data_IF_016556587438
#
_entry.id   IF_016556587438
#
_cell.length_a   1.000
_cell.length_b   1.000
_cell.length_c   1.000
_cell.angle_alpha   90.00
_cell.angle_beta   90.00
_cell.angle_gamma   90.00
#
_symmetry.space_group_name_H-M   'P 1'
#
loop_
_entity.id
_entity.type
_entity.pdbx_description
1 polymer ?
#
# COMPACT_ATOMS: atom_id res chain seq x y z
N UNK A 1 3.11 11.06 23.62
CA UNK A 1 1.63 10.00 23.41
C UNK A 1 0.26 10.73 24.01
N UNK A 2 1.04 10.62 25.10
CA UNK A 2 -0.71 10.98 26.47
C UNK A 2 -0.97 12.24 26.12
N UNK A 3 -1.33 13.06 24.86
CA UNK A 3 -1.89 14.25 24.32
C UNK A 3 -2.73 13.74 23.22
N UNK A 4 -2.69 12.82 22.44
CA UNK A 4 -3.27 12.51 21.19
C UNK A 4 -4.64 11.88 21.82
N UNK A 5 -5.79 13.07 20.99
CA UNK A 5 -6.90 12.93 21.22
C UNK A 5 -7.40 11.14 20.41
N UNK A 6 -7.22 11.27 19.26
CA UNK A 6 -7.20 9.87 18.36
C UNK A 6 -6.91 8.98 18.77
N UNK A 7 -5.77 9.19 19.41
CA UNK A 7 -4.92 7.61 20.36
C UNK A 7 -5.99 7.13 21.37
N UNK A 8 -6.65 8.17 22.26
CA UNK A 8 -7.40 8.15 23.11
C UNK A 8 -8.67 7.80 23.23
N UNK A 9 -9.20 7.58 21.67
CA UNK A 9 -10.64 7.38 21.22
C UNK A 9 -10.72 6.29 20.83
N UNK A 10 -9.37 5.90 20.18
CA UNK A 10 -9.40 4.74 19.73
C UNK A 10 -9.40 3.68 21.00
N UNK A 11 -8.48 3.73 22.00
CA UNK A 11 -8.19 2.68 23.14
C UNK A 11 -9.85 3.44 23.79
N UNK A 12 -10.30 3.89 24.30
CA UNK A 12 -11.53 3.83 24.77
C UNK A 12 -12.71 2.92 23.93
N UNK A 13 -12.61 3.36 22.91
CA UNK A 13 -13.63 2.31 21.72
C UNK A 13 -13.49 1.11 22.29
N UNK A 14 -12.35 0.34 22.62
CA UNK A 14 -12.23 -0.82 22.26
C UNK A 14 -12.93 -1.54 23.94
N UNK A 15 -13.13 -0.59 25.00
CA UNK A 15 -13.59 -0.74 26.16
C UNK A 15 -15.87 -0.51 26.17
N UNK A 16 -15.69 0.22 25.04
CA UNK A 16 -16.98 0.31 24.91
C UNK A 16 -18.32 -0.28 24.74
N UNK A 17 -19.06 -0.69 25.05
CA UNK A 17 -20.44 -1.26 24.69
C UNK A 17 -21.04 -0.69 23.77
N UNK A 18 -21.22 0.41 23.36
CA UNK A 18 -21.16 1.30 22.17
C UNK A 18 -20.36 2.29 21.95
N UNK A 19 -20.05 2.05 20.40
CA UNK A 19 -19.27 2.87 19.72
C UNK A 19 -19.83 3.79 18.35
N UNK A 20 -19.48 4.87 18.26
CA UNK A 20 -20.30 5.90 17.11
C UNK A 20 -19.03 5.95 16.47
N UNK A 21 -19.52 5.88 15.08
CA UNK A 21 -18.04 5.71 14.05
C UNK A 21 -18.64 6.70 12.77
N UNK A 22 -18.16 7.17 12.17
CA UNK A 22 -18.40 7.44 10.63
C UNK A 22 -18.50 6.17 9.78
N UNK A 23 -19.29 6.40 8.60
CA UNK A 23 -19.20 4.84 7.89
C UNK A 23 -17.71 4.86 7.14
N UNK A 24 -17.24 5.59 6.76
CA UNK A 24 -15.68 5.15 6.14
C UNK A 24 -14.89 4.20 7.26
N UNK A 25 -14.63 4.73 8.51
CA UNK A 25 -13.93 4.36 9.39
C UNK A 25 -14.41 3.05 9.42
N UNK A 26 -15.65 3.07 9.63
CA UNK A 26 -15.95 1.63 9.55
C UNK A 26 -15.93 0.72 8.25
N UNK A 27 -16.13 1.05 7.27
CA UNK A 27 -15.48 0.17 5.93
C UNK A 27 -14.03 0.26 5.59
N UNK A 28 -13.54 1.46 5.82
CA UNK A 28 -11.80 0.91 6.09
C UNK A 28 -11.58 -0.12 7.17
N UNK A 29 -11.94 -0.52 8.47
CA UNK A 29 -11.83 -1.25 9.05
C UNK A 29 -12.34 -2.62 8.83
N UNK A 30 -13.45 -2.88 8.11
CA UNK A 30 -13.46 -4.20 7.14
C UNK A 30 -13.11 -4.35 6.20
N UNK A 31 -12.60 -3.86 5.36
CA UNK A 31 -11.36 -4.02 4.06
C UNK A 31 -10.38 -4.16 4.94
N UNK A 32 -9.73 -3.90 5.91
CA UNK A 32 -8.43 -3.78 6.53
C UNK A 32 -8.64 -5.27 7.03
N UNK A 33 -9.75 -5.70 7.48
CA UNK A 33 -10.22 -7.07 8.73
C UNK A 33 -10.24 -8.00 7.49
N UNK A 34 -10.64 -8.03 6.19
CA UNK A 34 -10.89 -8.77 4.93
C UNK A 34 -9.14 -8.57 4.40
N UNK A 35 -8.31 -7.89 4.39
CA UNK A 35 -7.08 -8.38 3.94
C UNK A 35 -5.95 -9.19 4.62
N UNK A 36 -6.49 -9.14 5.95
CA UNK A 36 -5.29 -9.53 7.00
C UNK A 36 -5.92 -10.90 7.24
N UNK A 37 -6.93 -11.33 6.87
CA UNK A 37 -7.54 -12.53 7.10
C UNK A 37 -7.92 -12.70 8.64
N UNK A 38 -8.14 -11.66 9.67
CA UNK A 38 -8.26 -11.68 10.92
C UNK A 38 -10.07 -11.00 10.87
N UNK A 39 -10.82 -12.23 10.39
CA UNK A 39 -11.93 -12.30 10.67
C UNK A 39 -12.80 -12.43 12.19
N UNK A 40 -12.14 -12.71 13.42
CA UNK A 40 -12.65 -12.84 14.36
C UNK A 40 -11.10 -12.45 15.78
N UNK A 41 -11.45 -11.12 15.56
CA UNK A 41 -10.75 -10.24 16.89
C UNK A 41 -12.07 -10.04 17.87
N UNK A 42 -11.83 -10.62 18.78
CA UNK A 42 -12.61 -10.73 19.79
C UNK A 42 -13.20 -9.18 20.12
N UNK A 43 -12.37 -7.98 19.82
CA UNK A 43 -12.89 -6.72 20.33
C UNK A 43 -13.86 -6.16 18.99
N UNK A 44 -13.92 -6.80 18.05
CA UNK A 44 -14.54 -6.69 16.64
C UNK A 44 -16.11 -6.12 17.39
N UNK A 45 -16.90 -5.08 16.92
CA UNK A 45 -18.13 -4.85 17.06
C UNK A 45 -18.77 -6.09 16.14
N UNK A 46 -19.81 -6.73 16.91
CA UNK A 46 -20.87 -7.75 16.31
C UNK A 46 -22.40 -7.59 15.92
N UNK A 47 -22.96 -6.30 16.03
CA UNK A 47 -23.68 -5.55 16.03
C UNK A 47 -23.10 -4.96 15.19
N UNK A 48 -23.97 -4.11 13.68
CA UNK A 48 -23.84 -2.56 13.01
C UNK A 48 -25.02 -2.08 13.02
N UNK A 49 -25.31 -0.37 13.53
CA UNK A 49 -26.42 0.07 13.32
C UNK A 49 -26.12 1.34 12.40
N UNK A 50 -26.51 1.45 11.09
CA UNK A 50 -26.06 2.70 10.12
C UNK A 50 -27.40 3.42 10.15
N UNK A 51 -27.17 4.47 10.36
CA UNK A 51 -28.36 6.03 10.00
C UNK A 51 -27.52 6.80 8.92
N UNK A 52 -28.42 7.01 8.25
CA UNK A 52 -28.04 7.69 7.04
C UNK A 52 -27.47 6.22 5.74
N UNK A 53 -28.10 5.79 5.96
CA UNK A 53 -27.81 4.02 5.17
C UNK A 53 -27.16 4.53 3.72
N UNK A 54 -27.78 5.00 3.05
CA UNK A 54 -27.48 5.92 1.57
C UNK A 54 -25.81 6.23 1.85
N UNK A 55 -25.64 6.80 2.52
CA UNK A 55 -23.90 7.03 2.45
C UNK A 55 -23.02 5.32 2.27
N UNK A 56 -23.65 4.18 2.91
CA UNK A 56 -22.82 2.98 2.84
C UNK A 56 -22.21 3.36 1.99
N UNK A 57 -22.57 2.95 0.71
CA UNK A 57 -22.27 2.73 -1.13
C UNK A 57 -20.71 3.15 -1.25
N UNK A 58 -20.96 4.60 -0.98
CA UNK A 58 -19.80 5.78 -1.29
C UNK A 58 -18.66 5.25 -0.29
N UNK A 59 -19.06 4.59 0.96
CA UNK A 59 -17.70 4.36 2.10
C UNK A 59 -17.71 3.15 1.66
N UNK A 60 -18.05 2.39 1.13
CA UNK A 60 -17.79 1.46 0.87
C UNK A 60 -16.88 1.10 -0.64
N UNK A 61 -17.27 2.10 -1.36
CA UNK A 61 -16.90 1.73 -2.92
C UNK A 61 -15.05 2.42 -2.86
N UNK A 62 -15.05 3.68 -1.71
CA UNK A 62 -14.05 4.47 -1.18
C UNK A 62 -13.26 3.28 -0.61
N UNK A 63 -13.42 2.31 0.59
CA UNK A 63 -12.78 1.72 1.16
C UNK A 63 -12.01 0.55 0.81
N UNK A 64 -12.82 -0.39 -0.65
CA UNK A 64 -12.65 -1.18 -0.99
C UNK A 64 -12.12 -1.31 -2.34
N UNK A 65 -12.51 0.00 -2.99
CA UNK A 65 -11.67 0.24 -4.38
C UNK A 65 -9.96 0.15 -3.86
N UNK A 66 -9.54 -0.47 -5.16
CA UNK A 66 -7.94 -0.16 -5.29
C UNK A 66 -7.48 1.10 -6.07
N UNK A 67 -6.75 1.84 -5.32
CA UNK A 67 -6.03 2.65 -6.30
C UNK A 67 -4.46 2.92 -6.45
N UNK A 68 -4.32 2.86 -7.69
CA UNK A 68 -2.60 2.86 -7.92
C UNK A 68 -2.35 4.04 -8.42
N UNK A 69 -1.29 4.86 -7.73
CA UNK A 69 -0.95 6.04 -7.99
C UNK A 69 0.47 6.21 -7.39
N UNK A 70 1.05 7.24 -8.28
CA UNK A 70 2.47 7.66 -8.03
C UNK A 70 2.83 7.88 -7.06
N UNK A 71 2.16 8.35 -5.88
CA UNK A 71 2.23 8.88 -4.37
C UNK A 71 2.39 7.46 -4.00
N UNK A 72 1.14 6.94 -3.67
CA UNK A 72 1.47 5.47 -3.13
C UNK A 72 2.40 4.45 -3.43
N UNK A 73 2.95 4.47 -4.51
CA UNK A 73 4.22 3.66 -5.09
C UNK A 73 5.46 4.64 -4.63
N UNK A 74 5.58 5.75 -4.29
CA UNK A 74 6.95 6.51 -3.89
C UNK A 74 6.82 6.19 -1.99
N UNK A 75 5.42 6.48 -1.51
CA UNK A 75 5.15 6.47 -0.19
C UNK A 75 6.05 4.60 -0.28
N UNK A 76 5.87 3.55 -1.15
CA UNK A 76 6.30 2.47 -0.66
C UNK A 76 7.52 1.84 -0.98
N UNK A 77 8.42 3.08 -2.04
CA UNK A 77 9.64 3.05 -2.09
C UNK A 77 10.18 4.07 -0.69
N UNK A 78 9.66 5.02 -0.14
CA UNK A 78 10.23 5.36 0.83
C UNK A 78 10.17 4.48 2.62
N UNK A 79 9.04 3.56 1.80
CA UNK A 79 9.30 2.58 3.62
C UNK A 79 9.96 1.56 3.08
N UNK A 80 10.20 1.12 2.38
CA UNK A 80 11.40 0.02 2.18
C UNK A 80 12.50 0.59 2.11
N UNK A 81 13.47 1.60 1.64
CA UNK A 81 14.48 2.21 1.50
C UNK A 81 14.68 3.30 2.63
N UNK A 82 13.85 3.97 3.33
CA UNK A 82 14.03 5.38 4.28
C UNK A 82 14.35 6.25 3.13
N UNK A 83 14.82 7.31 4.00
CA UNK A 83 15.06 9.10 3.71
C UNK A 83 16.66 8.86 2.68
N UNK A 84 16.62 8.86 1.10
CA UNK A 84 17.57 8.73 0.39
C UNK A 84 17.96 9.98 0.40
N UNK A 85 17.25 11.59 1.00
CA UNK A 85 18.14 12.87 0.55
C UNK A 85 19.08 12.92 2.06
N UNK A 86 19.23 12.42 2.43
CA UNK A 86 20.48 12.34 3.98
C UNK A 86 20.02 13.20 4.78
N UNK A 87 18.50 13.54 4.92
CA UNK A 87 17.95 14.09 6.29
C UNK A 87 17.68 13.18 7.20
N UNK A 88 18.67 12.94 8.17
CA UNK A 88 18.85 11.67 9.14
C UNK A 88 17.47 11.47 9.93
N UNK A 89 16.82 12.47 10.13
CA UNK A 89 15.74 12.42 11.28
C UNK A 89 14.38 11.94 11.16
N UNK A 90 13.72 11.46 9.91
CA UNK A 90 12.40 11.15 9.66
C UNK A 90 11.85 9.96 9.02
N UNK A 91 12.28 9.18 7.98
CA UNK A 91 12.39 7.55 7.94
C UNK A 91 13.35 6.83 7.66
N UNK A 92 13.08 5.70 8.67
CA UNK A 92 14.17 5.01 9.07
C UNK A 92 13.37 3.37 7.82
N UNK A 93 14.14 3.35 6.89
CA UNK A 93 13.95 2.06 5.91
C UNK A 93 13.93 0.92 6.47
N UNK A 94 12.67 -0.16 5.71
CA UNK A 94 12.17 -1.09 6.50
C UNK A 94 14.05 -2.23 6.57
N UNK A 95 15.05 -2.12 5.83
CA UNK A 95 16.85 -2.63 5.97
C UNK A 95 17.06 -2.32 7.86
N UNK A 96 16.35 -0.93 8.37
CA UNK A 96 17.04 -0.66 9.83
C UNK A 96 16.29 -0.95 10.43
N UNK A 97 14.97 -1.81 10.08
CA UNK A 97 14.12 -2.01 10.94
C UNK A 97 14.28 -3.94 10.91
N UNK A 98 14.18 -4.40 10.52
CA UNK A 98 14.25 -5.67 10.19
C UNK A 98 15.68 -6.32 10.34
N UNK A 99 17.08 -5.91 10.13
CA UNK A 99 18.25 -6.15 9.48
C UNK A 99 18.70 -6.98 11.04
N UNK A 100 18.70 -6.44 12.38
CA UNK A 100 19.34 -7.05 13.23
C UNK A 100 18.00 -8.16 13.82
N UNK A 101 16.96 -8.15 13.32
CA UNK A 101 15.87 -9.11 14.06
C UNK A 101 15.77 -10.44 12.84
N UNK A 102 16.28 -10.25 11.59
CA UNK A 102 16.85 -11.04 10.75
C UNK A 102 18.04 -11.31 9.95
N UNK A 103 18.65 -11.13 10.93
CA UNK A 103 20.35 -11.31 11.06
C UNK A 103 20.66 -12.92 10.54
N UNK A 104 20.45 -13.76 11.77
CA UNK A 104 20.75 -15.23 11.60
C UNK A 104 20.32 -15.74 10.09
N UNK A 105 19.65 -15.04 9.52
CA UNK A 105 19.04 -16.13 8.14
C UNK A 105 19.25 -14.99 6.94
N UNK A 106 20.42 -16.28 6.50
CA UNK A 106 20.63 -15.10 5.19
C UNK A 106 19.60 -15.38 4.36
N UNK A 107 18.76 -16.04 3.82
CA UNK A 107 17.23 -15.88 2.77
C UNK A 107 16.75 -14.83 3.89
N UNK A 108 16.59 -14.29 4.70
CA UNK A 108 15.58 -13.15 4.70
C UNK A 108 16.24 -12.04 4.68
N UNK A 109 18.11 -11.72 4.89
CA UNK A 109 18.42 -10.82 4.76
C UNK A 109 18.44 -10.63 2.99
N UNK A 110 18.46 -11.59 2.10
CA UNK A 110 18.92 -11.82 0.79
C UNK A 110 17.64 -10.96 0.18
N UNK A 111 16.06 -11.56 0.78
CA UNK A 111 14.97 -10.82 0.39
C UNK A 111 14.90 -9.82 0.63
N UNK A 112 15.62 -9.34 1.93
CA UNK A 112 14.82 -7.84 2.21
C UNK A 112 16.17 -6.94 1.49
N UNK A 113 17.38 -7.81 1.54
CA UNK A 113 17.79 -6.44 0.29
C UNK A 113 17.36 -6.26 -1.54
N UNK A 114 16.83 -7.06 -1.73
CA UNK A 114 16.14 -7.54 -3.25
C UNK A 114 15.34 -6.81 -3.66
N UNK A 115 14.50 -6.87 -2.24
CA UNK A 115 13.34 -5.75 -1.92
C UNK A 115 13.54 -4.37 -2.07
N UNK A 116 15.08 -4.13 -1.67
CA UNK A 116 15.06 -3.03 -1.15
C UNK A 116 15.58 -2.50 -2.41
N UNK A 117 16.64 -2.98 -3.55
CA UNK A 117 16.74 -2.83 -4.42
C UNK A 117 16.01 -2.70 -5.41
N UNK A 118 14.70 -3.51 -5.79
CA UNK A 118 14.01 -3.02 -6.62
C UNK A 118 13.28 -1.96 -6.34
N UNK A 119 12.87 -1.65 -5.52
CA UNK A 119 12.18 -0.12 -4.72
C UNK A 119 12.77 0.53 -5.35
N UNK A 120 14.39 0.69 -6.26
CA UNK A 120 14.72 2.12 -6.67
C UNK A 120 14.29 2.18 -7.97
N UNK A 121 13.35 1.18 -8.61
CA UNK A 121 12.35 1.37 -9.65
C UNK A 121 10.98 2.19 -9.26
N UNK A 122 10.53 2.61 -8.38
CA UNK A 122 9.33 2.62 -7.95
C UNK A 122 9.82 4.65 -7.81
N UNK A 123 8.55 4.90 -7.95
CA UNK A 123 9.14 6.77 -7.86
C UNK A 123 9.78 7.36 -7.10
N UNK A 124 11.17 7.93 -6.86
CA UNK A 124 11.88 8.46 -6.05
C UNK A 124 11.77 10.17 -5.46
N UNK A 125 12.86 10.53 -5.41
CA UNK A 125 12.83 11.85 -4.65
C UNK A 125 12.90 12.83 -6.16
N UNK A 126 11.70 13.47 -6.01
CA UNK A 126 11.54 14.80 -7.27
C UNK A 126 10.90 13.90 -8.59
N UNK A 127 10.09 12.79 -8.01
CA UNK A 127 9.28 12.50 -9.27
C UNK A 127 8.27 13.37 -9.57
N UNK A 128 7.46 14.15 -8.85
CA UNK A 128 6.34 14.72 -9.21
C UNK A 128 6.99 16.01 -10.60
N UNK A 129 8.15 16.75 -10.56
CA UNK A 129 8.80 17.24 -11.72
C UNK A 129 8.60 16.54 -12.39
N UNK A 130 9.44 15.44 -12.60
CA UNK A 130 9.93 14.53 -13.44
C UNK A 130 8.66 13.80 -14.28
N UNK A 131 7.22 13.56 -13.77
CA UNK A 131 6.26 13.16 -14.12
C UNK A 131 5.53 14.65 -15.18
N UNK A 132 5.59 15.65 -14.80
CA UNK A 132 4.85 16.77 -15.00
C UNK A 132 5.52 17.29 -16.10
N UNK A 133 6.80 16.91 -16.17
CA UNK A 133 8.10 17.43 -17.62
C UNK A 133 7.97 16.67 -18.52
N UNK A 134 6.99 15.14 -18.36
CA UNK A 134 7.32 13.93 -18.80
C UNK A 134 8.78 13.70 -19.09
N UNK A 135 10.05 13.74 -18.30
CA UNK A 135 10.88 13.22 -17.89
C UNK A 135 11.16 12.13 -16.82
N UNK A 136 10.37 10.89 -17.10
CA UNK A 136 10.64 9.99 -17.01
C UNK A 136 11.68 8.91 -16.41
N UNK A 137 12.34 9.08 -14.90
CA UNK A 137 13.44 8.20 -14.38
C UNK A 137 13.49 6.89 -14.16
N UNK A 138 12.03 5.84 -13.97
CA UNK A 138 12.44 4.35 -14.00
C UNK A 138 10.78 3.78 -14.72
N UNK A 139 10.64 3.00 -14.35
CA UNK A 139 9.80 2.13 -14.93
C UNK A 139 8.38 2.66 -14.54
N UNK A 140 8.07 2.67 -13.15
CA UNK A 140 7.07 3.47 -12.68
C UNK A 140 6.43 5.13 -13.11
N UNK A 141 7.66 5.40 -13.18
CA UNK A 141 7.23 7.19 -13.75
C UNK A 141 7.06 6.87 -15.05
N UNK A 142 7.65 6.08 -15.92
CA UNK A 142 7.26 5.93 -17.34
C UNK A 142 5.71 5.70 -17.74
N UNK A 143 4.93 4.51 -16.47
CA UNK A 143 3.57 4.65 -16.71
C UNK A 143 2.92 5.29 -15.79
N UNK A 144 3.18 6.19 -14.81
CA UNK A 144 2.53 7.41 -14.42
C UNK A 144 2.55 8.61 -15.85
N UNK A 145 3.52 8.19 -16.35
CA UNK A 145 3.68 9.86 -17.69
C UNK A 145 2.59 9.28 -18.78
N UNK A 146 2.55 8.00 -19.31
CA UNK A 146 1.81 7.46 -20.26
C UNK A 146 0.50 7.72 -19.69
N UNK A 147 -0.43 7.44 -18.24
CA UNK A 147 -1.32 7.53 -18.17
C UNK A 147 -1.64 9.02 -18.35
N UNK A 148 -0.17 10.39 -17.50
CA UNK A 148 -0.86 11.75 -17.71
C UNK A 148 -0.98 12.16 -19.02
N UNK A 149 -0.51 11.66 -19.81
CA UNK A 149 -0.27 12.01 -21.45
C UNK A 149 -1.38 11.68 -21.80
N UNK A 150 -2.16 10.59 -21.74
CA UNK A 150 -3.66 10.19 -21.82
C UNK A 150 -4.60 10.94 -21.41
N UNK A 151 -4.54 11.14 -19.95
CA UNK A 151 -5.76 11.77 -19.32
C UNK A 151 -5.74 13.10 -19.76
N UNK A 152 -4.92 14.36 -20.48
CA UNK A 152 -4.62 15.11 -21.32
C UNK A 152 -5.09 15.18 -22.76
N UNK A 153 -4.76 13.99 -23.35
CA UNK A 153 -5.43 13.56 -24.57
C UNK A 153 -6.99 13.77 -24.79
N UNK A 154 -7.51 13.13 -23.58
CA UNK A 154 -8.81 12.68 -23.77
C UNK A 154 -9.60 14.20 -23.36
N UNK A 155 -8.96 14.72 -22.54
CA UNK A 155 -9.95 15.80 -21.75
C UNK A 155 -10.74 16.90 -22.75
N UNK A 156 -11.66 17.19 -22.39
CA UNK A 156 -12.20 18.03 -22.73
C UNK A 156 -11.70 19.52 -22.66
N UNK A 157 -11.62 19.93 -21.23
CA UNK A 157 -10.56 20.88 -20.85
C UNK A 157 -9.54 20.68 -20.27
N UNK A 158 -8.14 20.53 -21.22
CA UNK A 158 -7.21 20.19 -20.20
C UNK A 158 -6.19 21.13 -19.47
N UNK A 159 -7.05 22.48 -19.61
CA UNK A 159 -6.31 23.27 -18.78
C UNK A 159 -7.37 23.80 -17.52
N UNK A 160 -7.99 23.22 -17.04
CA UNK A 160 -8.82 23.04 -16.36
C UNK A 160 -7.82 22.67 -14.84
N UNK A 161 -8.37 23.89 -13.75
CA UNK A 161 -7.79 23.97 -12.84
C UNK A 161 -7.96 22.77 -11.34
N UNK A 162 -8.58 22.52 -11.97
CA UNK A 162 -9.51 20.63 -11.17
C UNK A 162 -9.04 19.45 -11.27
N UNK A 163 -9.15 18.40 -10.93
CA UNK A 163 -8.78 17.09 -11.42
C UNK A 163 -9.51 17.12 -12.58
N UNK A 164 -8.73 16.39 -13.68
CA UNK A 164 -9.20 15.75 -14.68
C UNK A 164 -9.19 14.27 -14.30
N UNK A 165 -10.22 13.72 -15.18
CA UNK A 165 -11.01 12.59 -15.48
C UNK A 165 -11.19 12.13 -16.60
N UNK A 166 -10.81 10.97 -17.14
CA UNK A 166 -11.55 10.46 -18.53
C UNK A 166 -11.48 8.66 -18.14
N UNK A 167 -12.23 8.12 -19.18
CA UNK A 167 -12.41 7.10 -19.05
C UNK A 167 -10.91 6.09 -19.86
N UNK A 168 -10.87 5.19 -19.22
CA UNK A 168 -9.70 4.55 -19.40
C UNK A 168 -9.49 3.53 -20.33
N UNK A 169 -10.75 3.05 -21.10
CA UNK A 169 -10.77 2.30 -22.28
C UNK A 169 -11.19 3.14 -23.34
N UNK A 170 -10.78 2.72 -24.70
CA UNK A 170 -9.73 1.75 -25.03
C UNK A 170 -8.63 2.32 -24.49
N UNK A 171 -7.57 1.16 -23.79
CA UNK A 171 -6.12 1.96 -23.41
C UNK A 171 -5.44 2.00 -24.47
N UNK A 172 -4.40 2.82 -24.36
CA UNK A 172 -3.90 3.36 -25.47
C UNK A 172 -2.37 1.83 -25.39
N UNK A 173 -1.97 1.93 -26.70
CA UNK A 173 -0.49 0.67 -26.88
C UNK A 173 0.61 1.01 -25.67
N UNK A 174 0.88 2.59 -26.22
CA UNK A 174 2.05 3.10 -24.86
C UNK A 174 1.20 2.62 -23.44
N UNK A 175 0.28 3.11 -22.88
CA UNK A 175 0.02 2.67 -21.62
C UNK A 175 0.11 1.12 -21.49
N UNK A 176 -0.41 0.24 -21.95
CA UNK A 176 -0.53 -1.22 -22.08
C UNK A 176 0.72 -1.63 -21.59
N UNK A 177 1.69 -1.36 -22.84
CA UNK A 177 3.30 -1.32 -23.04
C UNK A 177 4.04 -1.36 -21.25
N UNK A 178 3.67 -0.01 -20.87
CA UNK A 178 4.07 1.04 -19.64
C UNK A 178 3.40 -0.01 -18.40
N UNK A 179 2.18 -0.31 -18.44
CA UNK A 179 1.42 -1.15 -17.23
C UNK A 179 1.89 -2.12 -17.39
N UNK A 180 2.89 -3.09 -18.46
CA UNK A 180 3.00 -4.67 -18.60
C UNK A 180 4.56 -4.28 -18.08
N UNK A 181 5.19 -3.47 -18.19
CA UNK A 181 6.70 -3.25 -17.23
C UNK A 181 6.38 -3.17 -15.70
N UNK A 182 5.30 -2.32 -15.46
CA UNK A 182 5.19 -1.88 -13.90
C UNK A 182 4.85 -3.27 -13.35
N UNK A 183 3.92 -3.97 -13.91
CA UNK A 183 3.27 -5.07 -13.59
C UNK A 183 4.45 -6.03 -13.20
N UNK A 184 5.48 -6.19 -13.88
CA UNK A 184 6.54 -7.19 -14.37
C UNK A 184 7.34 -7.09 -12.85
N UNK A 185 7.60 -5.49 -12.35
CA UNK A 185 8.46 -5.12 -11.30
C UNK A 185 7.86 -5.59 -10.37
N UNK A 186 6.19 -4.87 -10.05
CA UNK A 186 5.74 -5.28 -9.01
C UNK A 186 5.49 -6.60 -8.59
N UNK A 187 5.43 -7.50 -9.04
CA UNK A 187 5.63 -9.02 -9.13
C UNK A 187 6.90 -9.18 -9.07
N UNK A 188 8.13 -9.02 -9.02
CA UNK A 188 9.56 -9.42 -9.06
C UNK A 188 9.77 -8.44 -7.52
N UNK A 189 9.00 -7.30 -7.23
CA UNK A 189 8.56 -7.17 -5.53
C UNK A 189 8.21 -7.87 -5.00
N UNK A 190 7.09 -8.52 -5.16
CA UNK A 190 6.07 -9.10 -3.97
C UNK A 190 6.78 -10.27 -3.66
N UNK A 191 7.56 -10.74 -4.78
CA UNK A 191 7.96 -12.43 -3.77
C UNK A 191 8.91 -11.85 -2.82
N UNK A 192 10.10 -11.48 -3.14
CA UNK A 192 10.94 -11.01 -1.72
C UNK A 192 10.12 -10.67 -0.35
N UNK A 193 9.11 -9.40 -0.51
CA UNK A 193 8.33 -9.20 0.73
C UNK A 193 7.09 -10.24 1.32
N UNK A 194 7.51 -10.96 0.15
CA UNK A 194 6.44 -12.38 0.80
C UNK A 194 6.85 -13.14 2.20
N UNK A 195 8.18 -13.77 1.14
CA UNK A 195 9.11 -14.28 1.63
C UNK A 195 9.38 -13.88 2.56
N UNK A 196 9.65 -12.53 2.85
CA UNK A 196 10.09 -11.90 4.24
C UNK A 196 8.74 -12.05 5.28
N UNK A 197 7.35 -11.89 4.77
CA UNK A 197 6.22 -12.01 5.50
C UNK A 197 6.43 -13.49 6.25
N UNK A 198 6.35 -14.29 5.42
CA UNK A 198 6.41 -15.72 6.06
C UNK A 198 7.67 -16.02 6.73
N UNK A 199 8.83 -15.27 6.79
CA UNK A 199 9.74 -15.87 7.51
C UNK A 199 9.42 -15.28 9.02
N UNK A 200 9.02 -13.74 9.06
CA UNK A 200 8.66 -12.84 10.30
C UNK A 200 7.42 -14.04 11.09
N UNK A 201 6.39 -14.27 10.61
CA UNK A 201 5.48 -15.10 10.61
C UNK A 201 5.97 -16.87 11.33
N UNK A 202 6.86 -17.02 10.54
CA UNK A 202 7.40 -18.28 11.28
C UNK A 202 8.47 -18.40 12.77
N UNK A 203 8.83 -17.10 12.82
CA UNK A 203 9.61 -16.44 13.94
C UNK A 203 8.54 -16.23 15.11
N UNK A 204 7.29 -15.77 14.77
CA UNK A 204 6.44 -15.51 15.59
C UNK A 204 6.41 -16.93 16.41
N UNK A 205 5.74 -17.80 15.30
CA UNK A 205 4.92 -19.34 15.55
C UNK A 205 6.06 -20.51 16.32
N UNK A 206 7.19 -20.18 16.08
CA UNK A 206 8.46 -21.03 16.59
C UNK A 206 8.83 -20.75 17.84
N UNK A 207 9.17 -19.28 18.23
CA UNK A 207 9.67 -18.49 19.19
C UNK A 207 8.91 -18.56 20.19
N UNK A 208 7.37 -18.34 20.32
CA UNK A 208 6.39 -17.85 20.98
C UNK A 208 7.09 -18.18 22.26
N UNK A 209 7.61 -18.93 22.93
CA UNK A 209 7.69 -18.69 23.91
C UNK A 209 9.15 -18.57 24.53
N UNK A 210 10.21 -18.03 23.79
CA UNK A 210 11.33 -17.70 23.90
C UNK A 210 11.97 -16.31 23.78
N UNK A 211 10.80 -15.93 22.65
CA UNK A 211 11.22 -14.27 22.46
C UNK A 211 10.22 -13.15 23.53
N UNK A 212 11.42 -12.35 23.84
CA UNK A 212 10.94 -11.46 25.05
C UNK A 212 9.91 -10.60 24.22
N UNK A 213 8.82 -9.79 25.43
CA UNK A 213 7.97 -9.62 24.48
C UNK A 213 8.14 -7.98 23.78
N UNK A 214 9.15 -7.14 24.10
CA UNK A 214 9.48 -6.32 23.15
C UNK A 214 10.02 -6.78 21.70
N UNK A 215 11.01 -7.97 21.62
CA UNK A 215 11.42 -8.92 20.44
C UNK A 215 9.69 -8.99 19.77
N UNK A 216 9.00 -9.69 20.48
CA UNK A 216 8.07 -10.19 20.16
C UNK A 216 7.01 -9.09 18.88
N UNK A 217 6.28 -7.93 19.93
CA UNK A 217 5.98 -6.98 19.63
C UNK A 217 6.55 -5.64 18.44
N UNK A 218 7.90 -6.26 18.11
CA UNK A 218 8.78 -5.84 16.84
C UNK A 218 8.97 -6.69 15.66
N UNK A 219 8.47 -7.97 15.67
CA UNK A 219 8.39 -8.66 14.94
C UNK A 219 7.09 -8.89 14.39
N UNK A 220 5.86 -8.73 15.30
CA UNK A 220 4.54 -8.31 14.58
C UNK A 220 4.08 -7.15 13.89
N UNK A 221 4.83 -6.02 14.73
CA UNK A 221 4.23 -4.75 13.85
C UNK A 221 5.25 -5.07 13.16
N UNK A 222 6.07 -5.68 12.40
CA UNK A 222 7.01 -5.41 11.06
C UNK A 222 6.10 -6.18 10.09
N UNK A 223 5.62 -7.40 10.53
CA UNK A 223 4.94 -8.17 9.91
C UNK A 223 3.55 -7.59 9.54
N UNK A 224 2.89 -6.65 10.54
CA UNK A 224 1.66 -6.19 10.01
C UNK A 224 2.09 -5.15 9.24
N UNK A 225 2.72 -4.22 8.67
CA UNK A 225 3.46 -3.32 8.47
C UNK A 225 4.30 -4.11 6.57
N UNK A 226 4.51 -4.93 6.66
CA UNK A 226 4.94 -5.96 5.35
C UNK A 226 3.32 -6.18 4.70
N UNK A 227 2.14 -6.88 5.59
CA UNK A 227 1.09 -7.19 5.23
C UNK A 227 0.14 -6.01 4.69
N UNK A 228 -0.03 -4.90 5.38
CA UNK A 228 -0.77 -3.86 5.60
C UNK A 228 -0.17 -2.59 3.91
N UNK A 229 1.09 -2.82 3.99
CA UNK A 229 1.67 -1.81 2.80
C UNK A 229 2.46 -2.29 1.61
N UNK A 230 2.26 -4.11 1.50
CA UNK A 230 3.10 -4.25 0.67
C UNK A 230 2.14 -5.22 -0.02
N UNK A 231 2.15 -6.54 0.74
CA UNK A 231 1.73 -7.82 -0.08
C UNK A 231 0.16 -7.84 -0.28
N UNK A 232 -0.60 -6.71 0.28
CA UNK A 232 -2.29 -6.11 -0.24
C UNK A 232 -2.40 -5.11 -1.51
N UNK A 233 -1.66 -4.07 -1.01
CA UNK A 233 -1.43 -3.05 -2.28
C UNK A 233 -1.33 -3.74 -3.45
N UNK A 234 -0.23 -4.23 -3.48
CA UNK A 234 0.74 -4.78 -4.41
C UNK A 234 -0.24 -6.05 -5.31
N UNK A 235 -1.30 -7.04 -4.84
CA UNK A 235 -1.57 -7.33 -5.15
C UNK A 235 -3.36 -7.37 -6.08
N UNK A 236 -3.66 -5.59 -5.41
CA UNK A 236 -4.67 -4.89 -6.32
C UNK A 236 -3.71 -4.35 -7.28
N UNK A 237 -3.03 -3.85 -7.14
CA UNK A 237 -2.85 -2.96 -7.98
C UNK A 237 -2.14 -3.88 -9.17
N UNK A 238 -1.43 -5.02 -9.20
CA UNK A 238 -1.42 -6.11 -10.55
C UNK A 238 -2.54 -6.24 -11.21
N UNK A 239 -3.85 -6.24 -10.30
CA UNK A 239 -4.96 -6.60 -10.60
C UNK A 239 -5.10 -5.88 -11.72
N UNK A 240 -5.34 -4.38 -11.52
CA UNK A 240 -5.49 -3.09 -12.23
C UNK A 240 -4.81 -3.14 -13.28
N UNK A 241 -3.67 -3.65 -13.36
CA UNK A 241 -2.39 -3.64 -14.24
C UNK A 241 -2.89 -4.53 -15.24
N UNK A 242 -3.60 -5.65 -14.65
CA UNK A 242 -4.08 -6.73 -15.92
C UNK A 242 -5.05 -6.44 -16.78
N UNK A 243 -6.07 -5.67 -16.13
CA UNK A 243 -7.45 -5.39 -16.50
C UNK A 243 -7.12 -3.82 -17.45
N UNK A 244 -6.06 -2.90 -17.85
CA UNK A 244 -5.49 -2.70 -18.65
C UNK A 244 -4.79 -3.35 -20.01
N UNK A 245 -4.70 -4.80 -19.95
CA UNK A 245 -4.39 -5.22 -20.85
C UNK A 245 -5.69 -5.90 -21.82
N UNK A 246 -6.75 -5.61 -21.16
CA UNK A 246 -8.19 -6.13 -21.79
C UNK A 246 -8.87 -4.97 -22.86
N UNK A 247 -9.04 -5.02 -23.54
CA UNK A 247 -9.58 -4.23 -25.03
C UNK A 247 -10.95 -3.38 -24.48
N UNK A 248 -11.70 -4.15 -23.63
CA UNK A 248 -12.81 -3.86 -23.09
C UNK A 248 -13.24 -4.07 -22.14
N UNK A 249 -13.56 -3.48 -20.95
CA UNK A 249 -14.84 -4.27 -19.95
C UNK A 249 -15.86 -4.83 -20.27
N UNK A 250 -15.64 -5.58 -20.01
CA UNK A 250 -16.86 -6.82 -20.09
C UNK A 250 -17.95 -6.13 -19.13
N UNK A 251 -18.60 -5.21 -19.42
CA UNK A 251 -20.08 -5.22 -18.39
C UNK A 251 -20.70 -6.17 -17.34
#
# INVERSE_FOLDING_TARGET
>A
YHKCFVEKSIRTSRHADIVIANHALVMVNAAMAATLGQASDKNQPTRYIFDEGHHIFDAADSAFSAGLTAYETAEMRLWLRGNEDGRRWRKRGLQKRLGELIIDSEEALAALNTATDLARLLPGIGWKKRISENEPANEAEQFFCAVRNAVYQRANEPQSLYNLQVEVYPATQNMQEKAQKLKNLLNDLSVPLTKLATHLQGMIEEKADTLDSQTRNRIEGAYRGLMRRATGPLAAWQMMLDDLQQDSRDG
#
